data_IF_698622847971
#
_entry.id   IF_698622847971
#
_cell.length_a   1.000
_cell.length_b   1.000
_cell.length_c   1.000
_cell.angle_alpha   90.00
_cell.angle_beta   90.00
_cell.angle_gamma   90.00
#
_symmetry.space_group_name_H-M   'P 1'
#
loop_
_entity.id
_entity.type
_entity.pdbx_description
1 polymer ?
#
# COMPACT_ATOMS: atom_id res chain seq x y z
N UNK A 1 10.56 -7.28 -24.99
CA UNK A 1 8.79 -7.14 -24.46
C UNK A 1 8.70 -7.72 -23.42
N UNK A 2 9.89 -7.39 -22.60
CA UNK A 2 9.61 -7.81 -21.07
C UNK A 2 9.16 -7.26 -20.07
N UNK A 3 7.69 -6.91 -20.06
CA UNK A 3 7.13 -6.44 -19.24
C UNK A 3 6.71 -6.55 -17.69
N UNK A 4 7.91 -5.87 -16.42
CA UNK A 4 7.82 -6.17 -15.42
C UNK A 4 6.70 -5.58 -15.22
N UNK A 5 5.46 -6.24 -15.06
CA UNK A 5 4.35 -5.93 -14.55
C UNK A 5 3.99 -5.89 -13.30
N UNK A 6 4.11 -4.53 -12.86
CA UNK A 6 4.15 -3.66 -11.38
C UNK A 6 2.50 -4.02 -10.34
N UNK A 7 2.39 -4.57 -10.06
CA UNK A 7 0.55 -4.64 -10.09
C UNK A 7 0.52 -4.01 -8.46
N UNK A 8 -0.06 -2.93 -8.07
CA UNK A 8 0.00 -2.52 -6.61
C UNK A 8 -1.13 -2.18 -6.21
N UNK A 9 -1.68 -3.14 -4.54
CA UNK A 9 -2.91 -3.36 -4.38
C UNK A 9 -2.74 -2.38 -2.69
N UNK A 10 -3.89 -1.83 -2.89
CA UNK A 10 -3.49 -0.82 -1.05
C UNK A 10 -5.28 -0.80 -1.03
N UNK A 11 -5.07 -0.91 0.12
CA UNK A 11 -6.52 -0.72 1.46
C UNK A 11 -6.37 0.24 2.59
N UNK A 12 -6.60 1.03 2.64
CA UNK A 12 -6.58 2.29 3.56
C UNK A 12 -8.04 2.04 4.58
N UNK A 13 -7.75 2.11 5.84
CA UNK A 13 -9.03 1.88 6.26
C UNK A 13 -9.21 3.17 7.38
N UNK A 14 -9.66 4.15 7.41
CA UNK A 14 -9.74 5.16 8.67
C UNK A 14 -10.10 4.94 9.59
N UNK A 15 -9.67 4.75 11.06
CA UNK A 15 -9.84 4.45 12.49
C UNK A 15 -10.80 5.49 12.95
N UNK A 16 -9.65 6.76 12.96
CA UNK A 16 -10.84 7.88 13.60
C UNK A 16 -10.80 8.64 12.72
N UNK A 17 -11.38 10.00 13.08
CA UNK A 17 -11.75 11.58 12.62
C UNK A 17 -9.30 12.11 12.14
N UNK A 18 -8.94 11.62 13.25
CA UNK A 18 -7.68 11.85 12.90
C UNK A 18 -6.44 11.01 12.78
N UNK A 19 -6.73 9.79 12.55
CA UNK A 19 -6.39 8.52 12.26
C UNK A 19 -6.45 7.74 10.89
N UNK A 20 -5.82 7.25 10.23
CA UNK A 20 -5.69 6.49 9.14
C UNK A 20 -4.57 5.16 9.33
N UNK A 21 -5.02 4.19 8.52
CA UNK A 21 -4.21 3.04 8.30
C UNK A 21 -4.52 2.54 6.80
N UNK A 22 -3.11 2.18 6.25
CA UNK A 22 -2.87 2.22 5.04
C UNK A 22 -2.09 0.62 4.88
N UNK A 23 -2.63 -0.47 4.27
CA UNK A 23 -1.79 -1.62 4.15
C UNK A 23 -2.05 -1.83 2.71
N UNK A 24 -0.95 -1.87 2.10
CA UNK A 24 -0.71 -2.11 0.67
C UNK A 24 0.42 -3.56 0.53
N UNK A 25 0.25 -3.92 -0.75
CA UNK A 25 1.57 -4.28 -1.48
C UNK A 25 1.82 -3.77 -3.08
N UNK A 26 3.16 -4.20 -3.20
CA UNK A 26 3.07 -4.10 -4.39
C UNK A 26 4.22 -4.76 -5.05
N UNK A 27 3.62 -6.07 -6.60
CA UNK A 27 4.13 -6.88 -6.58
C UNK A 27 4.84 -6.70 -7.86
N UNK A 28 6.08 -6.80 -8.39
CA UNK A 28 6.13 -6.89 -9.57
C UNK A 28 7.27 -7.81 -10.24
N UNK A 29 7.60 -8.37 -11.71
CA UNK A 29 7.61 -9.41 -11.48
C UNK A 29 8.35 -10.34 -11.38
N UNK A 30 9.53 -9.66 -10.91
CA UNK A 30 10.76 -10.70 -9.73
C UNK A 30 10.33 -9.95 -8.22
N UNK A 31 9.94 -9.22 -7.94
CA UNK A 31 10.24 -8.27 -6.37
C UNK A 31 8.30 -8.26 -6.18
N UNK A 32 8.37 -8.90 -4.94
CA UNK A 32 6.73 -8.30 -3.87
C UNK A 32 7.24 -7.64 -2.68
N UNK A 33 7.08 -6.38 -2.80
CA UNK A 33 7.06 -5.30 -1.64
C UNK A 33 5.67 -5.06 -0.70
N UNK A 34 5.66 -5.57 0.39
CA UNK A 34 4.69 -5.42 1.38
C UNK A 34 4.88 -4.16 2.30
N UNK A 35 3.78 -3.37 2.77
CA UNK A 35 4.11 -1.70 3.83
C UNK A 35 2.72 -1.69 3.76
N UNK A 36 3.38 -0.93 5.46
CA UNK A 36 2.04 -0.66 6.18
C UNK A 36 2.29 1.32 6.25
N UNK A 37 1.10 1.47 6.47
CA UNK A 37 1.55 3.10 6.88
C UNK A 37 0.15 3.56 7.73
N UNK A 38 0.00 4.37 8.57
CA UNK A 38 -0.49 4.80 9.43
C UNK A 38 0.09 6.80 9.19
N UNK A 39 -1.38 7.21 9.29
CA UNK A 39 -0.84 9.31 8.87
C UNK A 39 -2.27 9.33 10.29
N UNK A 40 -1.90 10.44 11.02
CA UNK A 40 -2.35 11.07 12.34
C UNK A 40 -2.60 12.24 11.73
N UNK A 41 -3.99 13.28 11.43
CA UNK A 41 -4.29 14.33 11.42
C UNK A 41 -3.97 15.37 12.77
N UNK A 42 -3.25 16.32 12.83
CA UNK A 42 -3.26 17.41 13.66
C UNK A 42 -4.27 18.96 13.33
#
# INVERSE_FOLDING_TARGET
QNGESALSVGYQRAISPRATVTVGGALSGDDSSIGVGAGFGW
#
